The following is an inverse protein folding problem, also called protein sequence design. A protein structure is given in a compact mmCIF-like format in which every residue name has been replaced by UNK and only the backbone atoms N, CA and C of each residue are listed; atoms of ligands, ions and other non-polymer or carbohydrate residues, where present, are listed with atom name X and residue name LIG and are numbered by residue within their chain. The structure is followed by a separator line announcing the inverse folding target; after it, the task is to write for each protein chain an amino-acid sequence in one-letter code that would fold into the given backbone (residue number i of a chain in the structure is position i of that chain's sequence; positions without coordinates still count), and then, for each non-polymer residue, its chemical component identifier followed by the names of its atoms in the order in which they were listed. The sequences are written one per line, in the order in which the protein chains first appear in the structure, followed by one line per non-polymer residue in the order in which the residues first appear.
data_IF_815101526363
#
_entry.id   IF_815101526363
#
_cell.length_a   1.000
_cell.length_b   1.000
_cell.length_c   1.000
_cell.angle_alpha   90.00
_cell.angle_beta   90.00
_cell.angle_gamma   90.00
#
_symmetry.space_group_name_H-M   'P 1'
#
loop_
_entity.id
_entity.type
_entity.pdbx_description
1 polymer ?
#
# COMPACT_ATOMS: atom_id res chain seq x y z
N UNK A 1 48.31 -2.39 -13.49
CA UNK A 1 47.26 -3.45 -13.73
C UNK A 1 46.23 -3.45 -12.91
N UNK A 2 45.48 -2.33 -12.93
CA UNK A 2 44.03 -2.42 -12.60
C UNK A 2 43.34 -4.40 -12.15
N UNK A 3 43.42 -4.76 -11.33
CA UNK A 3 42.86 -5.95 -10.51
C UNK A 3 41.55 -5.77 -10.73
N UNK A 4 40.65 -6.04 -11.69
CA UNK A 4 39.81 -5.85 -11.80
C UNK A 4 38.85 -7.33 -11.88
N UNK A 5 38.15 -7.59 -10.76
CA UNK A 5 37.67 -8.93 -10.69
C UNK A 5 36.64 -8.68 -11.77
N UNK A 6 36.34 -9.76 -12.88
CA UNK A 6 35.89 -9.94 -13.64
C UNK A 6 34.44 -11.11 -13.70
N UNK A 7 33.48 -10.37 -13.74
CA UNK A 7 32.19 -11.45 -13.29
C UNK A 7 31.20 -12.14 -14.34
N UNK A 8 30.21 -12.97 -14.61
CA UNK A 8 29.59 -13.30 -15.73
C UNK A 8 28.10 -11.74 -16.18
N UNK A 9 27.73 -12.00 -17.46
CA UNK A 9 26.74 -11.17 -17.48
C UNK A 9 25.60 -11.07 -16.53
N UNK A 10 25.59 -12.35 -16.52
CA UNK A 10 24.04 -12.65 -15.29
C UNK A 10 24.11 -12.19 -13.82
N UNK A 11 26.06 -12.36 -13.34
CA UNK A 11 26.28 -11.73 -11.62
C UNK A 11 25.87 -10.78 -11.88
N UNK A 12 26.36 -10.00 -13.02
CA UNK A 12 26.27 -8.20 -12.91
C UNK A 12 25.09 -7.75 -12.64
N UNK A 13 24.26 -8.68 -14.19
CA UNK A 13 22.78 -8.14 -14.05
C UNK A 13 21.83 -8.51 -12.39
N UNK A 14 22.29 -9.78 -12.01
CA UNK A 14 21.67 -9.88 -10.32
C UNK A 14 22.26 -8.75 -9.56
N UNK A 15 23.52 -8.69 -9.22
CA UNK A 15 24.02 -7.72 -8.48
C UNK A 15 23.28 -6.23 -8.71
N UNK A 16 23.00 -5.71 -10.04
CA UNK A 16 22.24 -4.47 -10.40
C UNK A 16 21.06 -4.51 -10.10
N UNK A 17 20.21 -5.43 -9.81
CA UNK A 17 18.76 -5.62 -8.99
C UNK A 17 19.23 -5.36 -8.27
N UNK A 18 19.87 -6.09 -7.28
CA UNK A 18 19.64 -6.37 -5.73
C UNK A 18 20.55 -5.17 -4.97
N UNK A 19 21.41 -4.19 -5.93
CA UNK A 19 21.56 -2.46 -5.79
C UNK A 19 20.65 -1.42 -5.89
N UNK A 20 19.72 -1.71 -7.56
CA UNK A 20 18.92 -0.65 -7.83
C UNK A 20 17.67 -0.63 -6.73
N UNK A 21 17.36 -1.94 -6.52
CA UNK A 21 15.97 -2.05 -6.19
C UNK A 21 15.97 -2.47 -4.50
N UNK A 22 16.77 -1.32 -3.52
CA UNK A 22 16.48 -1.11 -2.07
C UNK A 22 15.07 -0.86 -1.24
N UNK A 23 14.66 -1.99 -0.32
CA UNK A 23 13.71 -1.35 0.32
C UNK A 23 13.04 0.27 0.59
N UNK A 24 14.09 1.36 0.67
CA UNK A 24 13.56 2.67 1.16
C UNK A 24 13.24 3.17 -0.42
N UNK A 25 13.95 3.04 -1.44
CA UNK A 25 13.00 3.22 -2.46
C UNK A 25 11.67 2.65 -2.97
N UNK A 26 11.62 1.34 -2.95
CA UNK A 26 10.31 0.70 -2.55
C UNK A 26 9.42 1.22 -1.64
N UNK A 27 9.76 1.59 -0.79
CA UNK A 27 8.65 2.61 0.72
C UNK A 27 8.24 3.98 -0.04
N UNK A 28 9.51 4.22 -0.24
CA UNK A 28 9.31 5.76 -1.10
C UNK A 28 8.26 5.72 -2.22
N UNK A 29 8.70 5.05 -3.04
CA UNK A 29 7.79 5.32 -4.11
C UNK A 29 5.89 4.67 -3.63
N UNK A 30 6.05 3.76 -2.53
CA UNK A 30 4.25 3.60 -2.77
C UNK A 30 4.33 4.71 -1.54
N UNK A 31 4.79 5.82 -0.87
CA UNK A 31 4.29 6.54 0.07
C UNK A 31 3.70 8.20 -1.24
N UNK A 32 4.49 8.24 -2.38
CA UNK A 32 4.15 8.92 -3.29
C UNK A 32 2.44 8.26 -3.54
N UNK A 33 1.89 7.40 -3.34
CA UNK A 33 0.98 6.76 -4.33
C UNK A 33 -0.21 6.17 -3.31
N UNK A 34 0.61 6.44 -1.97
CA UNK A 34 -0.78 6.63 -0.83
C UNK A 34 -0.93 7.93 -0.69
N UNK A 35 -2.36 8.25 -1.18
CA UNK A 35 -2.58 9.71 -0.72
C UNK A 35 -3.05 10.29 0.72
N UNK A 36 -3.04 11.46 0.78
CA UNK A 36 -3.04 11.90 2.64
C UNK A 36 -4.41 11.21 3.49
N UNK A 37 -5.20 11.14 2.63
CA UNK A 37 -6.91 11.51 3.68
C UNK A 37 -7.88 10.69 2.51
N UNK A 38 -8.38 9.68 2.63
CA UNK A 38 -10.01 9.13 2.11
C UNK A 38 -11.21 8.85 3.01
N UNK A 39 -11.77 9.77 2.74
CA UNK A 39 -13.20 9.86 3.39
C UNK A 39 -14.70 9.21 2.90
N UNK A 40 -14.98 8.50 3.48
CA UNK A 40 -16.23 7.66 3.43
C UNK A 40 -17.72 7.42 4.06
N UNK A 41 -18.50 7.71 3.16
CA UNK A 41 -19.80 7.52 3.93
C UNK A 41 -20.29 9.44 3.84
N UNK A 42 -21.88 9.20 4.73
CA UNK A 42 -22.22 8.69 5.90
C UNK A 42 -23.11 7.13 5.31
N UNK A 43 -22.43 5.99 5.69
CA UNK A 43 -23.33 4.58 5.44
C UNK A 43 -24.17 4.39 6.71
N UNK A 44 -25.37 3.64 6.24
CA UNK A 44 -26.24 3.57 7.09
C UNK A 44 -26.10 2.06 7.66
N UNK A 45 -26.21 1.82 9.41
CA UNK A 45 -25.71 0.37 9.73
C UNK A 45 -26.64 0.27 10.91
N UNK A 46 -26.52 -0.95 11.53
CA UNK A 46 -27.43 -1.47 12.37
C UNK A 46 -28.64 -1.75 12.39
N UNK A 47 -29.79 -2.33 13.48
CA UNK A 47 -30.63 -2.18 13.07
C UNK A 47 -31.55 -1.06 12.99
N UNK A 48 -32.54 -1.36 11.81
CA UNK A 48 -33.32 -0.50 11.34
C UNK A 48 -32.89 0.68 10.70
N UNK A 49 -31.13 0.87 10.36
CA UNK A 49 -30.68 1.25 9.92
C UNK A 49 -30.50 3.16 10.38
N UNK A 50 -30.70 2.97 11.93
CA UNK A 50 -30.58 3.65 12.67
C UNK A 50 -29.16 4.35 12.89
N UNK A 51 -28.17 3.83 12.94
CA UNK A 51 -26.99 4.74 12.72
C UNK A 51 -26.44 4.75 11.77
N UNK A 52 -25.43 6.02 11.64
CA UNK A 52 -24.77 6.75 10.26
C UNK A 52 -23.28 6.61 10.76
N UNK A 53 -22.98 5.98 9.80
CA UNK A 53 -20.95 5.76 10.04
C UNK A 53 -20.32 6.17 8.95
N UNK A 54 -19.44 7.12 9.11
CA UNK A 54 -18.63 7.97 8.31
C UNK A 54 -17.03 7.70 8.75
N UNK A 55 -16.05 7.37 8.02
CA UNK A 55 -15.16 7.03 8.49
C UNK A 55 -13.61 8.25 7.57
N UNK A 56 -13.03 8.40 8.52
CA UNK A 56 -11.65 9.31 7.73
C UNK A 56 -10.79 8.17 7.86
N UNK A 57 -9.90 7.98 6.92
CA UNK A 57 -8.78 6.91 6.59
C UNK A 57 -7.73 8.35 6.23
N UNK A 58 -6.48 7.89 6.81
CA UNK A 58 -5.12 8.84 6.91
C UNK A 58 -3.97 7.43 6.90
N UNK A 59 -3.37 7.59 5.66
CA UNK A 59 -2.45 6.63 5.31
C UNK A 59 -1.50 7.10 5.90
N UNK A 60 -0.13 6.35 6.66
CA UNK A 60 1.04 6.56 6.96
C UNK A 60 2.09 5.95 6.34
N UNK A 61 2.96 6.15 6.59
CA UNK A 61 4.65 6.02 6.00
C UNK A 61 4.28 4.80 5.90
N UNK A 62 4.70 3.77 4.35
CA UNK A 62 4.94 2.76 4.46
C UNK A 62 6.30 1.97 4.67
N UNK A 63 6.35 0.81 5.09
CA UNK A 63 7.38 -0.13 5.27
C UNK A 63 7.66 -1.46 4.29
N UNK A 64 8.72 -1.41 3.62
CA UNK A 64 9.10 -2.70 2.65
C UNK A 64 9.93 -3.24 3.30
N UNK A 65 10.11 -4.47 3.36
CA UNK A 65 10.65 -5.68 3.35
C UNK A 65 10.88 -6.31 2.20
N UNK A 66 12.20 -6.54 1.94
CA UNK A 66 12.92 -7.42 0.74
C UNK A 66 13.00 -8.82 1.36
N UNK A 67 12.61 -9.76 0.00
CA UNK A 67 12.73 -10.79 0.04
C UNK A 67 13.71 -11.26 -1.05
N UNK A 68 15.09 -11.91 -0.86
CA UNK A 68 15.84 -12.41 -2.10
C UNK A 68 15.85 -14.15 -2.18
N UNK A 69 15.28 -14.09 -3.34
CA UNK A 69 15.43 -15.23 -4.18
C UNK A 69 15.56 -15.17 -5.60
N UNK A 70 15.00 -16.08 -6.44
CA UNK A 70 14.84 -16.19 -8.12
C UNK A 70 14.69 -15.10 -8.38
N UNK A 71 13.50 -14.43 -7.84
CA UNK A 71 13.13 -12.91 -8.28
C UNK A 71 13.07 -12.33 -6.91
N UNK A 72 13.86 -11.14 -7.10
CA UNK A 72 13.47 -10.12 -5.78
C UNK A 72 11.74 -9.72 -5.29
N UNK A 73 11.49 -10.16 -4.12
CA UNK A 73 10.24 -9.56 -4.03
C UNK A 73 9.81 -8.66 -2.72
N UNK A 74 9.19 -7.87 -2.29
CA UNK A 74 9.12 -7.06 -1.10
C UNK A 74 7.73 -7.62 -0.84
N UNK A 75 7.43 -7.24 0.50
CA UNK A 75 6.34 -7.51 1.38
C UNK A 75 6.23 -5.87 1.86
N UNK A 76 5.29 -5.33 1.45
CA UNK A 76 4.64 -3.73 1.99
C UNK A 76 3.61 -3.72 2.68
N UNK A 77 3.90 -2.97 4.41
CA UNK A 77 3.30 -2.40 5.22
C UNK A 77 3.06 -1.24 5.10
N UNK A 78 1.52 -1.13 5.03
CA UNK A 78 1.22 0.89 5.42
C UNK A 78 0.04 0.81 6.17
N UNK A 79 0.82 1.29 7.43
CA UNK A 79 -0.06 1.40 8.88
C UNK A 79 -1.28 2.93 8.02
N UNK A 80 -2.32 2.46 9.01
CA UNK A 80 -3.73 3.30 8.88
C UNK A 80 -4.35 3.51 9.92
N UNK A 81 -4.33 4.95 10.17
CA UNK A 81 -5.63 5.49 11.11
C UNK A 81 -6.88 6.07 10.59
N UNK A 82 -7.99 5.27 10.93
CA UNK A 82 -9.48 5.60 10.68
C UNK A 82 -10.28 6.58 11.86
N UNK A 83 -10.68 7.60 11.65
CA UNK A 83 -11.27 8.09 12.75
C UNK A 83 -12.96 7.50 11.94
N UNK A 84 -13.28 7.45 12.80
CA UNK A 84 -15.17 6.31 12.87
C UNK A 84 -15.49 7.97 13.39
N UNK A 85 -17.09 8.28 13.00
CA UNK A 85 -17.76 8.93 13.52
C UNK A 85 -18.87 8.33 13.32
N UNK A 86 -19.73 7.81 14.60
CA UNK A 86 -20.99 6.97 14.56
C UNK A 86 -22.15 7.81 15.25
N UNK A 87 -22.98 8.49 13.91
CA UNK A 87 -24.35 9.38 14.93
C UNK A 87 -25.75 8.61 14.69
N UNK A 88 -25.91 8.06 15.98
CA UNK A 88 -27.50 7.33 16.39
C UNK A 88 -28.68 8.54 16.68
N UNK A 89 -28.71 9.48 16.07
CA UNK A 89 -29.35 10.34 15.90
C UNK A 89 -29.27 11.33 16.98
N UNK A 90 -29.43 10.73 18.35
CA UNK A 90 -29.46 11.31 19.63
C UNK A 90 -28.55 11.56 19.85
N UNK A 91 -27.14 10.93 20.04
CA UNK A 91 -25.98 10.99 20.02
C UNK A 91 -24.78 10.58 18.44
N UNK A 92 -23.68 10.87 18.83
CA UNK A 92 -22.58 11.01 18.21
C UNK A 92 -21.52 11.07 18.97
N UNK A 93 -20.71 9.87 18.28
CA UNK A 93 -19.88 9.01 19.02
C UNK A 93 -17.87 8.95 17.97
N UNK A 94 -17.76 9.07 18.50
CA UNK A 94 -15.54 9.65 17.94
C UNK A 94 -14.97 7.93 18.00
N UNK A 95 -14.56 7.82 17.52
CA UNK A 95 -13.06 6.45 17.60
C UNK A 95 -12.52 6.89 16.53
N UNK A 96 -10.94 6.49 17.33
CA UNK A 96 -10.11 6.18 16.04
C UNK A 96 -9.49 4.71 16.04
N UNK A 97 -9.36 3.99 14.88
CA UNK A 97 -8.81 2.89 15.24
C UNK A 97 -8.00 2.68 14.25
N UNK A 98 -6.95 1.68 14.37
CA UNK A 98 -5.80 1.22 13.50
C UNK A 98 -6.09 0.17 12.59
N UNK A 99 -5.21 0.26 11.46
CA UNK A 99 -5.38 -0.51 10.17
C UNK A 99 -3.67 -1.00 9.34
N UNK A 100 -4.10 -1.43 8.74
CA UNK A 100 -2.93 -2.25 7.95
C UNK A 100 -3.13 -2.25 6.53
N UNK A 101 -2.57 -2.01 5.41
CA UNK A 101 -2.67 -2.78 4.16
C UNK A 101 -1.10 -3.44 3.81
N UNK A 102 -1.51 -5.48 3.67
CA UNK A 102 -0.78 -5.81 3.28
C UNK A 102 -0.30 -5.92 1.65
N UNK A 103 0.92 -5.18 1.21
CA UNK A 103 0.73 -5.00 -0.58
C UNK A 103 1.79 -6.17 -0.57
N UNK A 104 2.11 -6.31 -1.83
CA UNK A 104 3.14 -7.57 -2.33
C UNK A 104 3.58 -6.98 -4.05
N UNK A 105 5.03 -6.62 -3.78
CA UNK A 105 5.58 -6.65 -5.21
C UNK A 105 6.76 -7.28 -5.44
N UNK A 106 6.97 -7.52 -6.97
CA UNK A 106 7.96 -8.01 -7.30
C UNK A 106 9.14 -7.45 -8.71
N UNK A 107 10.04 -7.04 -8.48
CA UNK A 107 11.13 -6.63 -9.46
C UNK A 107 11.26 -7.44 -10.24
N UNK A 108 10.81 -6.77 -11.48
CA UNK A 108 11.23 -7.66 -12.93
C UNK A 108 12.12 -7.03 -14.01
N UNK A 109 12.79 -8.00 -14.64
CA UNK A 109 13.54 -7.15 -15.89
C UNK A 109 12.30 -7.06 -16.94
N UNK A 110 12.54 -6.24 -18.13
CA UNK A 110 11.69 -6.77 -19.13
C UNK A 110 12.29 -5.96 -20.24
N UNK A 111 12.19 -6.09 -21.20
CA UNK A 111 13.26 -5.57 -22.62
C UNK A 111 12.57 -4.04 -22.85
N UNK A 112 13.73 -3.56 -23.29
CA UNK A 112 15.20 -4.08 -24.42
C UNK A 112 15.69 -4.29 -22.40
N UNK A 113 16.28 -2.99 -21.66
CA UNK A 113 17.02 -3.05 -20.42
C UNK A 113 15.89 -1.94 -19.65
N UNK A 114 14.77 -2.71 -19.21
CA UNK A 114 13.07 -1.86 -18.22
C UNK A 114 13.76 -2.40 -16.68
N UNK A 115 13.29 -1.64 -16.08
CA UNK A 115 13.00 -2.66 -14.10
C UNK A 115 11.88 -2.40 -13.79
N UNK A 116 11.09 -3.54 -13.67
CA UNK A 116 9.22 -2.91 -13.38
C UNK A 116 9.40 -3.46 -11.70
N UNK A 117 8.69 -2.77 -11.34
CA UNK A 117 8.41 -2.78 -10.04
C UNK A 117 6.77 -3.44 -10.43
N UNK A 118 6.57 -4.77 -10.37
CA UNK A 118 5.39 -5.20 -10.63
C UNK A 118 4.59 -5.28 -8.79
N UNK A 119 3.35 -4.69 -8.85
CA UNK A 119 2.95 -4.42 -7.71
C UNK A 119 1.49 -5.35 -7.86
N UNK A 120 1.03 -6.11 -6.79
CA UNK A 120 -0.08 -6.72 -6.85
C UNK A 120 -0.92 -5.63 -6.24
N UNK A 121 -2.61 -5.88 -6.86
CA UNK A 121 -3.98 -5.27 -6.44
C UNK A 121 -4.47 -5.89 -4.96
N UNK A 122 -4.25 -4.51 -3.86
CA UNK A 122 -5.10 -5.30 -2.67
C UNK A 122 -6.41 -5.85 -2.88
N UNK A 123 -6.92 -7.06 -2.20
CA UNK A 123 -8.01 -7.58 -1.71
C UNK A 123 -8.60 -6.79 -1.17
N UNK A 124 -10.01 -7.17 -0.44
CA UNK A 124 -9.93 -6.85 0.60
C UNK A 124 -9.31 -7.26 2.60
N UNK A 125 -9.23 -8.81 1.55
CA UNK A 125 -8.41 -9.19 2.29
C UNK A 125 -6.95 -8.96 3.14
N UNK A 126 -6.38 -8.27 2.18
CA UNK A 126 -5.06 -7.98 2.83
C UNK A 126 -5.34 -6.58 3.50
N UNK A 127 -6.69 -5.95 3.99
CA UNK A 127 -6.29 -4.95 4.65
C UNK A 127 -6.95 -5.50 6.26
N UNK A 128 -6.43 -4.76 7.41
CA UNK A 128 -6.86 -5.00 8.42
C UNK A 128 -7.36 -3.95 9.27
N UNK A 129 -8.17 -4.22 9.63
CA UNK A 129 -8.80 -3.23 10.85
C UNK A 129 -8.75 -3.41 12.54
N UNK A 130 -8.34 -3.05 13.21
CA UNK A 130 -8.14 -3.52 14.30
C UNK A 130 -9.30 -2.50 15.29
N UNK A 131 -10.29 -3.28 15.72
CA UNK A 131 -11.08 -1.91 16.53
C UNK A 131 -10.53 -2.43 18.32
N UNK A 132 -9.90 -1.72 18.54
CA UNK A 132 -9.47 -1.95 19.92
C UNK A 132 -10.96 -1.51 21.34
N UNK A 133 -11.27 -2.81 22.12
CA UNK A 133 -12.66 -3.19 22.22
C UNK A 133 -12.75 -2.32 24.05
N UNK A 134 -11.36 -1.84 24.44
CA UNK A 134 -11.10 -1.46 25.96
C UNK A 134 -12.15 0.16 26.02
N UNK A 135 -11.77 1.19 25.14
CA UNK A 135 -12.54 2.29 24.95
C UNK A 135 -14.17 1.89 24.29
N UNK A 136 -14.35 0.92 23.74
CA UNK A 136 -16.05 0.74 23.22
C UNK A 136 -17.19 0.35 23.50
N UNK A 137 -18.25 0.69 23.90
CA UNK A 137 -19.82 -0.39 24.26
C UNK A 137 -20.00 -1.09 23.13
N UNK A 138 -20.51 -2.23 24.33
CA UNK A 138 -20.61 -3.76 23.60
C UNK A 138 -21.35 -3.21 22.35
N UNK A 139 -22.70 -2.60 22.57
CA UNK A 139 -23.18 -2.49 20.93
C UNK A 139 -22.83 -1.59 19.91
N UNK A 140 -22.02 -0.64 19.93
CA UNK A 140 -21.49 0.45 19.46
C UNK A 140 -20.18 -0.60 18.34
N UNK A 141 -19.71 -1.96 19.11
CA UNK A 141 -18.77 -2.73 18.81
C UNK A 141 -19.39 -3.37 17.39
N UNK A 142 -20.60 -3.85 17.40
CA UNK A 142 -21.15 -4.71 16.78
C UNK A 142 -21.76 -3.59 15.77
N UNK A 143 -22.06 -2.60 15.27
CA UNK A 143 -22.21 -1.64 14.55
C UNK A 143 -21.42 -1.38 13.57
N UNK A 144 -19.58 -1.17 14.00
CA UNK A 144 -18.69 -1.08 13.44
C UNK A 144 -18.01 -2.43 12.66
N UNK A 145 -18.23 -3.48 13.54
CA UNK A 145 -17.58 -4.99 12.69
C UNK A 145 -18.36 -5.27 11.42
N UNK A 146 -19.43 -4.29 11.27
CA UNK A 146 -20.35 -4.54 9.83
C UNK A 146 -19.74 -3.62 9.08
N UNK A 147 -19.10 -2.70 9.64
CA UNK A 147 -18.53 -1.40 8.67
C UNK A 147 -17.24 -1.97 8.31
N UNK A 148 -16.62 -2.69 8.89
CA UNK A 148 -15.22 -3.18 8.70
C UNK A 148 -14.85 -3.86 6.93
N UNK A 149 -15.97 -4.47 6.93
CA UNK A 149 -16.23 -5.28 5.41
C UNK A 149 -15.99 -4.00 4.71
N UNK A 150 -16.62 -3.03 4.66
CA UNK A 150 -17.08 -1.95 3.55
C UNK A 150 -15.74 -1.03 3.74
N UNK A 151 -15.06 -0.73 5.07
CA UNK A 151 -13.97 0.06 4.89
C UNK A 151 -13.42 -0.69 3.93
N UNK A 152 -12.28 -1.49 4.42
CA UNK A 152 -11.72 -2.85 3.69
C UNK A 152 -12.04 -2.72 1.80
N UNK A 153 -13.13 -3.30 2.01
CA UNK A 153 -13.85 -2.59 0.37
C UNK A 153 -12.76 -1.73 -0.15
N UNK A 154 -13.87 -0.88 0.10
CA UNK A 154 -13.28 0.88 -0.50
C UNK A 154 -12.15 1.07 -0.16
N UNK A 155 -10.76 0.85 0.74
CA UNK A 155 -9.34 1.19 0.91
C UNK A 155 -8.97 0.01 -0.67
N UNK A 156 -9.51 -0.72 -0.59
CA UNK A 156 -8.78 -1.95 -1.39
C UNK A 156 -9.10 -0.99 -2.57
N UNK A 157 -10.30 -0.89 -3.32
CA UNK A 157 -10.68 -0.17 -4.73
C UNK A 157 -10.04 1.43 -5.28
N UNK A 158 -9.78 1.96 -3.77
CA UNK A 158 -9.01 3.19 -4.04
C UNK A 158 -7.62 2.88 -4.14
N UNK A 159 -7.09 1.99 -3.30
CA UNK A 159 -5.88 1.70 -3.40
C UNK A 159 -5.07 1.25 -4.80
N UNK A 160 -6.18 0.00 -5.41
CA UNK A 160 -5.63 -0.46 -6.70
C UNK A 160 -6.51 1.08 -7.76
N UNK A 161 -6.92 1.53 -7.55
CA UNK A 161 -7.00 3.00 -8.26
C UNK A 161 -5.89 4.22 -8.46
N UNK A 162 -5.02 4.04 -7.51
CA UNK A 162 -3.72 4.38 -7.22
C UNK A 162 -2.66 3.79 -7.93
N UNK A 163 -2.57 2.53 -7.29
CA UNK A 163 -2.06 1.62 -8.42
C UNK A 163 -1.92 1.62 -9.65
N UNK A 164 -2.77 1.80 -10.64
CA UNK A 164 -3.24 2.25 -12.08
C UNK A 164 -2.85 3.09 -12.54
N UNK A 165 -2.89 4.70 -11.59
CA UNK A 165 -3.09 5.74 -12.27
C UNK A 165 -1.59 6.25 -12.71
N UNK A 166 -1.43 7.10 -13.92
CA UNK A 166 -0.38 7.60 -14.39
C UNK A 166 0.68 7.41 -14.10
N UNK A 167 1.10 8.33 -12.85
CA UNK A 167 1.83 8.80 -12.36
C UNK A 167 2.71 7.68 -11.23
N UNK A 168 2.04 7.17 -10.77
CA UNK A 168 2.30 5.79 -10.11
C UNK A 168 2.79 4.71 -11.31
N UNK A 169 2.42 4.41 -12.62
CA UNK A 169 3.17 3.18 -13.19
C UNK A 169 3.89 4.10 -13.81
N UNK A 170 4.43 5.35 -13.78
CA UNK A 170 6.32 5.67 -13.88
C UNK A 170 7.14 5.31 -12.96
N UNK A 171 6.46 5.73 -11.60
CA UNK A 171 7.08 5.81 -10.23
C UNK A 171 7.76 3.91 -10.37
N UNK A 172 7.00 3.27 -10.97
CA UNK A 172 6.89 1.74 -10.91
C UNK A 172 8.10 1.35 -11.90
N UNK A 173 8.61 2.19 -12.77
CA UNK A 173 9.21 1.98 -14.37
C UNK A 173 10.37 2.67 -13.79
N UNK A 174 11.50 1.87 -13.99
CA UNK A 174 13.30 2.66 -14.14
C UNK A 174 13.79 1.81 -15.86
N UNK A 175 13.82 3.36 -16.72
CA UNK A 175 14.39 2.70 -17.96
C UNK A 175 15.79 2.93 -17.65
N UNK A 176 16.47 1.61 -17.63
CA UNK A 176 18.22 1.73 -17.63
C UNK A 176 18.35 2.08 -18.77
N UNK A 177 17.87 1.68 -20.11
CA UNK A 177 18.58 2.31 -21.42
C UNK A 177 18.48 3.57 -21.65
N UNK A 178 17.22 4.27 -21.43
CA UNK A 178 17.24 5.71 -21.35
C UNK A 178 18.36 6.49 -20.86
N UNK A 179 18.70 5.98 -19.16
CA UNK A 179 19.43 6.51 -18.85
C UNK A 179 20.95 6.25 -18.87
N UNK A 180 21.42 5.24 -19.33
CA UNK A 180 22.47 4.78 -19.72
C UNK A 180 23.13 6.25 -21.31
N UNK A 181 21.59 6.28 -22.41
CA UNK A 181 22.15 6.91 -23.58
C UNK A 181 22.17 8.39 -23.28
N UNK A 182 21.27 8.69 -21.88
CA UNK A 182 21.40 10.35 -21.50
C UNK A 182 23.00 10.11 -21.01
N UNK A 183 23.73 9.73 -19.88
CA UNK A 183 24.94 9.40 -19.56
C UNK A 183 25.97 9.18 -20.36
N UNK A 184 25.68 8.10 -21.30
CA UNK A 184 27.25 8.10 -21.83
C UNK A 184 26.85 7.89 -22.87
N UNK A 185 27.30 9.12 -24.36
CA UNK A 185 27.29 9.16 -25.99
C UNK A 185 27.78 8.75 -26.45
#
# INVERSE_FOLDING_TARGET
MDSHDYVTYEQWGRSFFELAVTEERVAAAFAEIAGDELTMGPMAQGPGRLARVTAKVRIQEPRATRQLGDTITFTIRIPLVIDLLVDLRLDKQRFTVDGEIALRAAARAAEPLVLILDVAKPRPTDISVHVESKSIRGEIVRLIGGVDAEIRRFIAAHVSAQIDAPESIQAKVIDVAGMIDQTWP
#
